data_IF_046059412340
#
_entry.id   IF_046059412340
#
_cell.length_a   1.000
_cell.length_b   1.000
_cell.length_c   1.000
_cell.angle_alpha   90.00
_cell.angle_beta   90.00
_cell.angle_gamma   90.00
#
_symmetry.space_group_name_H-M   'P 1'
#
loop_
_entity.id
_entity.type
_entity.pdbx_description
1 polymer ?
#
# COMPACT_ATOMS: atom_id res chain seq x y z
N UNK A 1 -8.31 -18.92 10.80
CA UNK A 1 -8.78 -17.79 9.67
C UNK A 1 -7.78 -16.77 8.78
N UNK A 2 -8.23 -16.27 7.52
CA UNK A 2 -7.35 -15.75 6.88
C UNK A 2 -7.30 -14.34 7.44
N UNK A 3 -6.09 -13.51 8.05
CA UNK A 3 -6.10 -12.31 8.18
C UNK A 3 -5.47 -10.87 7.12
N UNK A 4 -6.71 -10.14 6.89
CA UNK A 4 -6.48 -9.30 5.85
C UNK A 4 -5.70 -7.78 6.35
N UNK A 5 -4.70 -7.35 5.97
CA UNK A 5 -4.04 -5.81 6.28
C UNK A 5 -4.58 -5.32 5.38
N UNK A 6 -5.13 -3.91 5.33
CA UNK A 6 -5.10 -2.35 5.21
C UNK A 6 -4.32 -1.48 4.57
N UNK A 7 -2.94 -1.36 4.01
CA UNK A 7 -2.47 0.33 4.59
C UNK A 7 -2.28 0.89 3.37
N UNK A 8 -2.88 2.37 3.79
CA UNK A 8 -2.92 3.50 3.16
C UNK A 8 -1.24 4.18 3.37
N UNK A 9 -0.91 4.66 2.48
CA UNK A 9 0.36 5.43 2.56
C UNK A 9 -0.14 6.94 2.44
N UNK A 10 -0.29 8.03 2.96
CA UNK A 10 0.64 9.46 1.77
C UNK A 10 1.71 9.11 1.85
N UNK A 11 1.86 9.32 0.07
CA UNK A 11 3.82 9.93 -0.01
C UNK A 11 3.64 10.79 -0.52
N UNK A 12 4.92 11.34 -0.28
CA UNK A 12 5.35 13.20 -0.83
C UNK A 12 6.01 12.31 -2.39
N UNK A 13 6.65 11.54 -2.03
CA UNK A 13 7.50 10.88 -3.33
C UNK A 13 7.42 9.35 -3.56
N UNK A 14 6.91 9.38 -4.75
CA UNK A 14 6.46 7.90 -6.05
C UNK A 14 7.87 6.79 -5.59
N UNK A 15 9.25 7.37 -5.86
CA UNK A 15 10.15 6.27 -5.79
C UNK A 15 10.32 5.09 -4.46
N UNK A 16 10.42 6.82 -3.87
CA UNK A 16 10.52 6.32 -2.31
C UNK A 16 9.68 4.44 -1.70
N UNK A 17 8.68 5.37 -2.05
CA UNK A 17 7.15 3.92 -2.08
C UNK A 17 7.50 3.01 -2.78
N UNK A 18 8.15 3.14 -4.41
CA UNK A 18 8.14 2.00 -4.85
C UNK A 18 9.28 1.31 -4.59
N UNK A 19 10.25 1.77 -3.84
CA UNK A 19 11.17 1.14 -3.38
C UNK A 19 11.11 0.23 -1.93
N UNK A 20 10.13 1.05 -1.00
CA UNK A 20 9.54 0.38 -0.01
C UNK A 20 8.36 -0.72 -0.67
N UNK A 21 7.66 -0.57 -1.20
CA UNK A 21 7.54 -1.96 -1.83
C UNK A 21 7.88 -2.53 -2.35
N UNK A 22 8.73 -3.02 -3.19
CA UNK A 22 9.72 -3.80 -3.49
C UNK A 22 10.07 -4.76 -2.12
N UNK A 23 10.59 -4.30 -1.12
CA UNK A 23 10.91 -4.35 0.23
C UNK A 23 10.13 -5.34 0.98
N UNK A 24 8.98 -4.50 0.70
CA UNK A 24 8.00 -5.00 1.77
C UNK A 24 7.66 -6.34 1.94
N UNK A 25 7.25 -6.81 0.21
CA UNK A 25 7.35 -8.19 -0.32
C UNK A 25 8.20 -9.27 0.62
N UNK A 26 9.39 -9.20 1.00
CA UNK A 26 10.07 -10.00 1.48
C UNK A 26 10.07 -10.29 3.05
N UNK A 27 9.76 -9.11 3.53
CA UNK A 27 9.23 -8.55 4.58
C UNK A 27 7.75 -9.32 5.31
N UNK A 28 7.07 -9.71 4.43
CA UNK A 28 5.22 -10.19 4.44
C UNK A 28 5.58 -11.98 4.50
N UNK A 29 6.80 -11.63 3.42
CA UNK A 29 7.14 -13.14 3.55
C UNK A 29 7.63 -14.39 4.50
N UNK A 30 8.58 -13.19 5.09
CA UNK A 30 9.29 -13.73 6.85
C UNK A 30 8.03 -14.34 7.49
N UNK A 31 6.32 -13.26 7.58
CA UNK A 31 5.53 -13.77 8.32
C UNK A 31 4.42 -14.95 7.34
N UNK A 32 4.82 -15.72 6.64
CA UNK A 32 4.17 -16.41 5.90
C UNK A 32 2.83 -15.93 5.26
N UNK A 33 3.21 -14.17 5.34
CA UNK A 33 2.08 -13.48 4.19
C UNK A 33 2.01 -13.00 3.06
N UNK A 34 1.40 -12.74 2.27
CA UNK A 34 1.59 -11.88 1.02
C UNK A 34 0.81 -11.19 0.81
N UNK A 35 1.56 -9.89 -0.34
CA UNK A 35 0.83 -8.88 -0.91
C UNK A 35 0.81 -9.34 -2.01
N UNK A 36 -1.11 -9.14 -1.88
CA UNK A 36 -1.85 -9.65 -2.84
C UNK A 36 -2.74 -8.09 -3.96
N UNK A 37 -2.35 -7.27 -3.74
CA UNK A 37 -2.60 -6.10 -4.01
C UNK A 37 -1.95 -5.12 -4.19
N UNK A 38 -1.04 -3.79 -4.87
CA UNK A 38 -0.53 -3.24 -4.70
C UNK A 38 -1.22 -2.13 -5.87
N UNK A 39 -1.66 -0.56 -5.65
CA UNK A 39 -1.92 0.53 -6.76
C UNK A 39 -2.24 1.72 -5.99
N UNK A 40 -2.16 2.50 -6.79
CA UNK A 40 -2.42 4.35 -6.30
C UNK A 40 -3.81 4.85 -6.20
N UNK A 41 -4.24 4.50 -4.68
CA UNK A 41 -6.05 4.87 -4.71
C UNK A 41 -6.28 6.05 -5.69
N UNK A 42 -7.30 6.20 -5.54
CA UNK A 42 -8.37 6.57 -6.58
C UNK A 42 -9.11 7.06 -6.11
N UNK A 43 -9.59 9.05 -5.57
CA UNK A 43 -10.26 8.98 -4.82
C UNK A 43 -12.52 8.58 -5.68
N UNK A 44 -12.68 8.02 -4.61
CA UNK A 44 -14.47 8.15 -4.81
C UNK A 44 -14.82 8.89 -4.63
N UNK A 45 -15.09 9.61 -5.90
CA UNK A 45 -16.59 10.60 -5.91
C UNK A 45 -16.58 12.11 -4.95
N UNK A 46 -15.70 11.83 -3.88
CA UNK A 46 -16.17 13.05 -2.86
C UNK A 46 -14.89 14.08 -3.01
N UNK A 47 -14.23 15.20 -3.36
CA UNK A 47 -13.01 15.70 -3.56
C UNK A 47 -12.57 15.78 -1.58
N UNK A 48 -11.56 15.32 -1.30
CA UNK A 48 -11.06 15.66 -0.26
C UNK A 48 -9.15 16.12 -0.62
N UNK A 49 -9.22 17.46 -0.33
CA UNK A 49 -7.74 17.90 -0.13
C UNK A 49 -7.01 17.20 0.25
N UNK A 50 -6.42 16.45 -0.40
CA UNK A 50 -5.15 15.54 0.21
C UNK A 50 -3.99 15.79 -0.80
N UNK A 51 -3.33 17.03 -0.48
CA UNK A 51 -1.74 16.92 -2.03
C UNK A 51 -0.98 15.72 -1.60
N UNK A 52 -1.09 14.65 -1.79
CA UNK A 52 0.10 13.26 -1.76
C UNK A 52 -0.91 12.27 -2.56
N UNK A 53 -0.06 11.61 -2.76
CA UNK A 53 -0.14 10.27 -3.83
C UNK A 53 -0.54 8.87 -2.71
N UNK A 54 -1.58 8.69 -2.49
CA UNK A 54 -2.35 7.58 -1.97
C UNK A 54 -2.13 6.00 -2.45
N UNK A 55 -1.33 5.33 -1.10
CA UNK A 55 -0.93 4.13 -1.83
C UNK A 55 -1.93 2.72 -1.35
N UNK A 56 -1.98 1.72 -1.40
CA UNK A 56 -2.60 1.01 -1.13
C UNK A 56 -1.86 -0.34 -1.00
N UNK A 57 -1.76 -0.87 0.48
CA UNK A 57 -1.24 -2.69 0.32
C UNK A 57 -2.29 -3.79 0.92
N UNK A 58 -2.56 -4.85 0.04
CA UNK A 58 -3.42 -5.86 1.02
C UNK A 58 -2.20 -6.76 0.94
N UNK A 59 -2.25 -7.48 2.32
CA UNK A 59 -1.58 -8.41 3.38
C UNK A 59 -2.30 -9.67 3.49
N UNK A 60 -2.12 -10.68 3.16
CA UNK A 60 -2.75 -12.31 3.45
C UNK A 60 -1.89 -12.93 4.36
#
# INVERSE_FOLDING_TARGET
>A
MPVYALNLFDVVNRESYLEYAKRSVNAVAKHQGKVIALGKFREAAAPSQRHGQLYLAFVR
#
